data_IF_817301830446
#
_entry.id   IF_817301830446
#
_cell.length_a   1.000
_cell.length_b   1.000
_cell.length_c   1.000
_cell.angle_alpha   90.00
_cell.angle_beta   90.00
_cell.angle_gamma   90.00
#
_symmetry.space_group_name_H-M   'P 1'
#
loop_
_entity.id
_entity.type
_entity.pdbx_description
1 polymer ?
#
# COMPACT_ATOMS: atom_id res chain seq x y z
N UNK A 1 3.05 -29.07 -37.68
CA UNK A 1 2.67 -30.60 -36.86
C UNK A 1 1.62 -30.71 -35.81
N UNK A 2 1.43 -31.28 -35.76
CA UNK A 2 0.19 -32.05 -34.42
C UNK A 2 -0.02 -31.29 -33.33
N UNK A 3 -1.12 -30.91 -32.74
CA UNK A 3 -2.79 -31.07 -32.91
C UNK A 3 -2.89 -32.03 -32.44
N UNK A 4 -3.77 -32.21 -31.55
CA UNK A 4 -5.08 -33.11 -31.10
C UNK A 4 -5.11 -33.36 -29.41
N UNK A 5 -6.12 -33.42 -28.41
CA UNK A 5 -7.35 -32.93 -28.08
C UNK A 5 -7.99 -33.91 -26.93
N UNK A 6 -8.74 -33.32 -26.41
CA UNK A 6 -9.98 -33.60 -25.64
C UNK A 6 -10.45 -34.80 -25.63
N UNK A 7 -10.42 -35.70 -24.31
CA UNK A 7 -11.55 -36.51 -23.75
C UNK A 7 -11.35 -37.43 -22.43
N UNK A 8 -11.96 -37.06 -21.12
CA UNK A 8 -13.59 -37.29 -20.53
C UNK A 8 -13.35 -38.83 -21.02
N UNK A 9 -13.85 -39.38 -19.54
CA UNK A 9 -14.77 -40.28 -19.12
C UNK A 9 -14.83 -40.71 -17.72
N UNK A 10 -15.99 -40.60 -16.73
CA UNK A 10 -16.45 -40.89 -15.58
C UNK A 10 -16.38 -42.79 -15.83
N UNK A 11 -16.51 -43.29 -14.13
CA UNK A 11 -17.65 -43.96 -13.95
C UNK A 11 -18.22 -43.84 -12.61
N UNK A 12 -19.57 -43.48 -12.66
CA UNK A 12 -20.84 -43.70 -11.67
C UNK A 12 -20.73 -43.83 -10.10
N UNK A 13 -21.60 -42.71 -9.67
CA UNK A 13 -23.05 -43.10 -9.54
C UNK A 13 -23.07 -43.82 -8.25
N UNK A 14 -23.44 -42.83 -6.93
CA UNK A 14 -24.10 -43.78 -6.56
C UNK A 14 -24.48 -43.02 -4.84
N UNK A 15 -26.06 -42.60 -5.18
CA UNK A 15 -26.74 -41.55 -4.16
C UNK A 15 -26.79 -41.83 -3.28
N UNK A 16 -26.51 -40.89 -2.07
CA UNK A 16 -26.96 -41.24 -0.16
C UNK A 16 -26.62 -39.86 0.84
N UNK A 17 -27.83 -39.20 0.90
CA UNK A 17 -28.00 -38.34 1.86
C UNK A 17 -28.04 -39.23 3.13
N UNK A 18 -26.87 -39.12 4.49
CA UNK A 18 -27.58 -39.19 5.79
C UNK A 18 -26.52 -38.35 6.44
N UNK A 19 -26.98 -38.09 7.72
CA UNK A 19 -26.59 -37.65 8.87
C UNK A 19 -25.73 -38.37 9.65
N UNK A 20 -24.94 -38.01 9.90
CA UNK A 20 -24.14 -38.98 11.87
C UNK A 20 -24.20 -37.93 12.64
N UNK A 21 -25.17 -37.61 13.74
CA UNK A 21 -25.03 -37.69 14.91
C UNK A 21 -24.40 -38.73 15.82
N UNK A 22 -23.64 -38.97 16.56
CA UNK A 22 -23.55 -39.95 17.56
C UNK A 22 -22.76 -41.09 17.49
N UNK A 23 -21.56 -41.22 18.41
CA UNK A 23 -21.31 -42.27 19.66
C UNK A 23 -20.95 -43.82 18.86
N UNK A 24 -19.91 -44.05 19.11
CA UNK A 24 -19.85 -45.45 20.26
C UNK A 24 -19.39 -46.68 19.44
N UNK A 25 -18.42 -47.13 19.54
CA UNK A 25 -17.68 -48.13 20.57
C UNK A 25 -17.68 -49.88 19.72
N UNK A 26 -17.15 -50.43 18.94
CA UNK A 26 -16.42 -51.78 19.53
C UNK A 26 -16.08 -52.72 17.94
N UNK A 27 -14.52 -52.81 18.62
CA UNK A 27 -14.09 -53.61 18.07
C UNK A 27 -14.75 -54.96 17.06
N UNK A 28 -14.15 -55.02 15.86
CA UNK A 28 -14.28 -56.61 15.78
C UNK A 28 -12.96 -57.06 15.20
N UNK A 29 -12.13 -58.17 15.66
CA UNK A 29 -10.72 -58.75 15.48
C UNK A 29 -11.14 -59.92 14.45
N UNK A 30 -10.50 -59.38 13.24
CA UNK A 30 -10.02 -60.12 12.22
C UNK A 30 -8.81 -60.29 11.88
N UNK A 31 -8.09 -61.25 12.26
CA UNK A 31 -6.25 -61.49 12.00
C UNK A 31 -6.08 -61.17 10.71
N UNK A 32 -5.56 -60.36 10.57
CA UNK A 32 -4.55 -59.94 9.31
C UNK A 32 -3.53 -59.97 9.81
N UNK A 33 -2.36 -60.80 9.05
CA UNK A 33 -0.99 -60.97 9.15
C UNK A 33 -0.34 -59.75 8.72
N UNK A 34 -0.03 -58.82 9.81
CA UNK A 34 0.87 -57.26 10.02
C UNK A 34 1.74 -57.27 8.24
N UNK A 35 1.14 -56.29 7.58
CA UNK A 35 2.34 -55.84 6.00
C UNK A 35 3.72 -55.56 6.73
N UNK A 36 4.37 -55.40 6.07
CA UNK A 36 5.88 -55.01 6.66
C UNK A 36 6.09 -53.98 6.85
N UNK A 37 4.97 -52.86 6.55
CA UNK A 37 5.40 -51.41 7.23
C UNK A 37 4.37 -51.26 8.69
N UNK A 38 3.49 -52.51 9.15
CA UNK A 38 3.55 -52.19 10.61
C UNK A 38 4.50 -52.82 11.48
N UNK A 39 5.98 -53.01 11.22
CA UNK A 39 6.65 -54.11 11.82
C UNK A 39 7.93 -53.08 11.92
N UNK A 40 8.05 -51.80 11.25
CA UNK A 40 9.19 -51.15 11.64
C UNK A 40 7.99 -50.07 13.20
N UNK A 41 8.62 -50.26 14.16
CA UNK A 41 8.61 -49.01 15.09
C UNK A 41 8.83 -47.73 14.35
N UNK A 42 7.44 -47.01 14.36
CA UNK A 42 7.60 -45.41 13.57
C UNK A 42 9.03 -44.37 14.02
N UNK A 43 9.95 -44.40 13.04
CA UNK A 43 11.38 -43.76 14.26
C UNK A 43 11.02 -42.73 15.03
N UNK A 44 11.21 -41.83 15.64
CA UNK A 44 10.82 -41.17 16.46
C UNK A 44 11.39 -39.46 15.43
N UNK A 45 10.54 -39.36 14.48
CA UNK A 45 10.04 -38.89 13.51
C UNK A 45 8.88 -37.44 14.14
N UNK A 46 9.70 -36.28 14.33
CA UNK A 46 8.48 -35.43 14.67
C UNK A 46 7.64 -35.49 13.27
N UNK A 47 6.60 -35.78 13.63
CA UNK A 47 5.42 -35.63 12.68
C UNK A 47 4.82 -33.92 12.90
N UNK A 48 4.88 -33.39 12.28
CA UNK A 48 3.82 -31.99 12.27
C UNK A 48 2.65 -32.47 12.08
N UNK A 49 2.02 -32.29 12.91
CA UNK A 49 0.15 -33.00 12.72
C UNK A 49 -0.21 -32.12 11.29
N UNK A 50 -0.99 -33.14 10.97
CA UNK A 50 -1.83 -32.01 9.65
C UNK A 50 -2.57 -31.01 10.24
N UNK A 51 -2.31 -29.72 9.87
CA UNK A 51 -2.91 -28.62 10.06
C UNK A 51 -5.21 -28.95 9.68
N UNK A 52 -5.52 -29.67 9.30
CA UNK A 52 -7.09 -29.50 9.11
C UNK A 52 -7.68 -29.59 10.25
N UNK A 53 -8.45 -28.02 10.51
CA UNK A 53 -9.17 -28.01 11.25
C UNK A 53 -8.35 -27.24 12.15
N UNK A 54 -7.18 -26.24 11.74
CA UNK A 54 -6.62 -26.03 12.65
C UNK A 54 -7.06 -24.27 12.39
N UNK A 55 -7.64 -23.45 12.56
CA UNK A 55 -8.42 -22.11 12.44
C UNK A 55 -7.08 -21.54 11.86
N UNK A 56 -7.40 -20.80 10.14
CA UNK A 56 -6.24 -20.41 9.28
C UNK A 56 -6.13 -18.82 10.31
N UNK A 57 -6.86 -18.40 11.24
CA UNK A 57 -6.84 -16.91 11.38
C UNK A 57 -6.97 -16.91 12.77
N UNK A 58 -5.65 -16.65 13.69
CA UNK A 58 -5.66 -16.64 15.01
C UNK A 58 -5.73 -15.10 15.39
N UNK A 59 -7.17 -15.06 16.05
CA UNK A 59 -7.70 -13.66 16.57
C UNK A 59 -7.38 -13.61 17.95
N UNK A 60 -6.72 -12.71 18.27
CA UNK A 60 -6.47 -11.93 19.55
C UNK A 60 -6.79 -11.26 20.64
N UNK A 61 -8.06 -12.13 21.08
CA UNK A 61 -9.18 -11.21 21.73
C UNK A 61 -8.53 -9.83 23.10
N UNK A 62 -8.10 -9.26 22.56
CA UNK A 62 -7.64 -8.03 23.75
C UNK A 62 -8.34 -6.61 23.09
N UNK A 63 -8.66 -5.51 23.51
CA UNK A 63 -9.53 -4.42 23.08
C UNK A 63 -11.15 -4.35 22.71
N UNK A 64 -11.50 -5.46 22.86
CA UNK A 64 -13.11 -5.56 22.52
C UNK A 64 -13.89 -4.45 22.83
N UNK A 65 -13.81 -3.95 24.65
CA UNK A 65 -14.57 -2.75 24.88
C UNK A 65 -13.99 -1.54 23.40
N UNK A 66 -13.02 -1.02 23.33
CA UNK A 66 -12.52 -0.52 22.57
C UNK A 66 -13.02 0.02 20.96
N UNK A 67 -13.28 -1.71 20.66
CA UNK A 67 -13.59 -1.71 19.15
C UNK A 67 -15.09 -1.90 19.36
N UNK A 68 -16.05 -2.16 20.51
CA UNK A 68 -17.53 -1.89 20.62
C UNK A 68 -17.57 -0.25 20.84
N UNK A 69 -16.63 0.47 21.36
CA UNK A 69 -16.85 1.93 21.61
C UNK A 69 -16.62 2.62 20.30
N UNK A 70 -15.46 2.31 19.62
CA UNK A 70 -15.51 2.54 18.03
C UNK A 70 -16.46 2.39 17.10
N UNK A 71 -17.00 1.71 17.41
CA UNK A 71 -18.23 0.96 16.61
C UNK A 71 -19.85 1.69 16.49
N UNK A 72 -19.72 1.77 17.56
CA UNK A 72 -21.27 2.91 18.56
C UNK A 72 -20.40 4.02 18.18
N UNK A 73 -19.11 4.64 18.00
CA UNK A 73 -19.03 6.28 17.98
C UNK A 73 -19.22 6.10 15.42
N UNK A 74 -18.90 5.38 15.42
CA UNK A 74 -19.10 5.27 14.17
C UNK A 74 -20.56 5.21 13.44
N UNK A 75 -20.86 4.53 14.23
CA UNK A 75 -22.89 4.86 13.62
C UNK A 75 -22.87 6.10 13.75
N UNK A 76 -22.62 6.64 15.47
CA UNK A 76 -23.32 7.94 15.53
C UNK A 76 -23.05 8.81 14.97
N UNK A 77 -21.17 8.89 14.73
CA UNK A 77 -21.27 9.50 13.40
C UNK A 77 -21.33 9.83 11.89
N UNK A 78 -21.84 8.95 11.88
CA UNK A 78 -22.41 8.76 10.12
C UNK A 78 -22.06 8.31 9.48
N UNK A 79 -20.59 7.54 9.76
CA UNK A 79 -19.84 6.83 8.63
C UNK A 79 -19.85 5.28 8.33
N UNK A 80 -20.93 4.66 9.63
CA UNK A 80 -21.23 3.10 9.55
C UNK A 80 -22.77 3.31 9.61
N UNK A 81 -23.24 2.21 8.93
CA UNK A 81 -24.57 1.97 9.05
C UNK A 81 -25.11 0.82 9.68
N UNK A 82 -26.04 1.19 11.01
CA UNK A 82 -26.30 0.23 11.70
C UNK A 82 -26.58 -1.00 11.47
N UNK A 83 -27.19 -1.43 10.22
CA UNK A 83 -27.81 -2.80 9.33
C UNK A 83 -26.24 -3.43 9.17
N UNK A 84 -25.42 -2.88 9.13
CA UNK A 84 -24.09 -3.88 9.13
C UNK A 84 -23.42 -4.65 9.98
N UNK A 85 -23.85 -3.98 11.11
CA UNK A 85 -23.81 -4.63 12.62
C UNK A 85 -24.53 -5.98 12.42
N UNK A 86 -25.49 -6.33 11.88
CA UNK A 86 -26.04 -7.43 11.68
C UNK A 86 -25.42 -8.19 10.68
N UNK A 87 -24.54 -8.40 9.52
CA UNK A 87 -24.00 -8.82 8.44
C UNK A 87 -22.61 -8.94 9.11
N UNK A 88 -22.09 -8.27 9.58
CA UNK A 88 -20.89 -8.32 10.72
C UNK A 88 -20.92 -9.66 11.61
N UNK A 89 -22.16 -10.12 12.01
CA UNK A 89 -22.67 -11.00 13.17
C UNK A 89 -22.52 -10.54 14.46
N UNK A 90 -23.01 -9.67 14.77
CA UNK A 90 -22.57 -8.51 15.82
C UNK A 90 -21.28 -8.56 16.10
N UNK A 91 -19.81 -8.56 15.71
CA UNK A 91 -18.44 -8.77 15.81
C UNK A 91 -18.47 -7.16 15.59
N UNK A 92 -17.94 -6.65 16.38
CA UNK A 92 -17.35 -4.60 16.70
C UNK A 92 -15.93 -5.18 15.73
N UNK A 93 -15.00 -5.86 15.55
CA UNK A 93 -13.81 -6.16 14.57
C UNK A 93 -14.09 -5.94 13.21
N UNK A 94 -15.14 -7.31 12.76
CA UNK A 94 -15.55 -7.26 11.32
C UNK A 94 -16.49 -6.10 11.31
N UNK A 95 -17.30 -5.64 12.19
CA UNK A 95 -18.10 -4.18 11.80
C UNK A 95 -17.15 -3.61 11.32
N UNK A 96 -16.20 -3.27 12.12
CA UNK A 96 -15.09 -1.93 12.26
C UNK A 96 -14.13 -2.34 10.47
N UNK A 97 -13.72 -3.30 10.16
CA UNK A 97 -13.39 -3.96 8.99
C UNK A 97 -13.94 -3.51 7.95
N UNK A 98 -15.41 -4.23 7.60
CA UNK A 98 -16.11 -3.98 6.79
C UNK A 98 -16.78 -2.41 6.54
N UNK A 99 -16.96 -1.72 7.56
CA UNK A 99 -17.12 0.01 7.10
C UNK A 99 -15.65 0.53 6.39
N UNK A 100 -14.47 0.16 7.26
CA UNK A 100 -13.40 0.60 6.27
C UNK A 100 -13.11 0.16 4.35
N UNK A 101 -14.07 -1.15 4.65
CA UNK A 101 -13.72 -1.51 3.45
C UNK A 101 -15.06 -0.79 2.04
N UNK A 102 -15.77 -0.49 3.01
CA UNK A 102 -17.12 -0.35 2.30
C UNK A 102 -16.99 1.34 2.36
N UNK A 103 -16.22 2.11 3.05
CA UNK A 103 -15.60 3.71 3.03
C UNK A 103 -14.61 3.78 1.37
N UNK A 104 -13.43 2.93 2.23
CA UNK A 104 -12.28 2.75 0.99
C UNK A 104 -13.06 2.25 -0.47
N UNK A 105 -13.76 1.53 -1.03
CA UNK A 105 -14.92 1.08 -2.11
C UNK A 105 -15.17 1.80 -2.52
N UNK A 106 -16.35 3.06 -1.90
CA UNK A 106 -16.82 4.28 -2.21
C UNK A 106 -16.18 5.14 -2.57
N UNK A 107 -14.60 5.61 -2.08
CA UNK A 107 -14.00 6.36 -2.47
C UNK A 107 -12.71 5.78 -3.46
N UNK A 108 -13.15 4.66 -4.22
CA UNK A 108 -12.15 4.22 -5.46
C UNK A 108 -11.23 3.41 -4.97
N UNK A 109 -11.87 2.69 -3.88
CA UNK A 109 -10.51 1.35 -3.77
C UNK A 109 -10.21 0.78 -4.49
N UNK A 110 -11.41 -0.08 -5.89
CA UNK A 110 -10.93 -1.00 -6.63
C UNK A 110 -10.01 -0.60 -7.37
N UNK A 111 -10.07 1.04 -7.87
CA UNK A 111 -9.19 1.38 -9.12
C UNK A 111 -7.85 1.82 -8.50
N UNK A 112 -7.66 2.31 -7.07
CA UNK A 112 -6.85 2.24 -6.43
C UNK A 112 -5.87 1.12 -6.06
N UNK A 113 -6.17 -0.54 -5.76
CA UNK A 113 -6.15 -1.73 -5.57
C UNK A 113 -5.16 -2.24 -6.98
N UNK A 114 -5.47 -1.90 -8.05
CA UNK A 114 -4.91 -2.33 -9.17
C UNK A 114 -3.71 -1.97 -9.57
N UNK A 115 -2.90 -0.73 -8.96
CA UNK A 115 -2.19 0.50 -9.42
C UNK A 115 -1.49 1.01 -8.20
N UNK A 116 -2.05 1.03 -7.10
CA UNK A 116 -0.98 1.37 -6.06
C UNK A 116 -1.59 0.45 -4.95
N UNK A 117 -0.50 -0.52 -4.28
CA UNK A 117 -0.61 -1.71 -3.76
C UNK A 117 -0.29 -0.80 -2.44
N UNK A 118 -2.11 -0.62 -1.69
CA UNK A 118 -1.99 0.45 -0.59
C UNK A 118 -3.09 -0.62 0.69
N UNK A 119 -2.18 -0.71 1.87
CA UNK A 119 -3.19 -1.38 3.13
C UNK A 119 -3.30 -0.06 3.63
N UNK A 120 -4.83 -0.31 4.35
CA UNK A 120 -5.42 0.76 5.78
C UNK A 120 -4.92 -0.21 6.69
N UNK A 121 -4.75 0.39 7.78
CA UNK A 121 -4.50 -0.15 9.23
C UNK A 121 -5.48 1.10 9.74
N UNK A 122 -5.98 0.34 11.02
CA UNK A 122 -6.66 0.81 12.36
C UNK A 122 -5.47 0.19 13.44
N UNK A 123 -5.00 1.10 14.13
CA UNK A 123 -3.99 0.89 15.03
C UNK A 123 -4.26 1.69 16.60
N UNK A 124 -4.34 0.58 17.45
CA UNK A 124 -3.80 1.37 18.98
C UNK A 124 -3.00 1.82 19.36
N UNK A 125 -1.67 1.35 18.93
CA UNK A 125 -0.54 1.27 19.19
C UNK A 125 0.39 1.39 17.72
N UNK A 126 1.55 2.09 17.30
CA UNK A 126 2.21 2.31 16.12
C UNK A 126 3.47 1.69 16.04
N UNK A 127 3.90 1.39 17.26
CA UNK A 127 4.97 0.58 17.47
C UNK A 127 4.73 -0.67 18.77
N UNK A 128 4.11 -1.64 17.99
CA UNK A 128 3.81 -3.05 18.66
C UNK A 128 5.09 -3.99 19.26
N UNK A 129 5.96 -3.91 18.86
CA UNK A 129 7.40 -4.39 19.16
C UNK A 129 8.28 -3.51 19.98
N UNK A 130 8.13 -2.50 20.43
CA UNK A 130 8.55 -1.53 21.14
C UNK A 130 8.67 -1.98 22.92
N UNK A 131 9.79 -1.62 23.79
CA UNK A 131 9.64 -1.83 24.81
C UNK A 131 9.33 -1.14 26.12
N UNK A 132 7.85 -0.81 26.15
CA UNK A 132 7.40 0.36 26.81
C UNK A 132 5.78 0.41 26.45
N UNK A 133 5.09 -0.36 27.04
CA UNK A 133 3.82 -0.35 26.76
C UNK A 133 3.55 0.47 28.06
N UNK A 134 3.55 1.93 27.82
CA UNK A 134 3.04 3.14 28.94
C UNK A 134 1.49 2.76 28.23
N UNK A 135 1.00 2.57 29.33
CA UNK A 135 -0.76 2.48 29.26
C UNK A 135 -0.88 4.00 28.74
N UNK A 136 -1.60 3.71 27.52
CA UNK A 136 -2.33 5.26 26.96
C UNK A 136 -2.88 5.76 27.94
N UNK A 137 -2.62 6.87 28.36
CA UNK A 137 -3.39 7.54 29.39
C UNK A 137 -4.71 7.52 29.39
N UNK A 138 -5.52 7.62 28.28
CA UNK A 138 -6.84 7.35 28.08
C UNK A 138 -6.86 6.31 26.69
N UNK A 139 -7.55 5.19 26.93
CA UNK A 139 -7.22 3.82 25.68
C UNK A 139 -8.01 4.24 24.65
N UNK A 140 -8.47 5.65 24.43
CA UNK A 140 -9.57 5.97 23.16
C UNK A 140 -8.58 6.73 22.37
N UNK A 141 -7.22 7.00 21.95
CA UNK A 141 -6.21 7.38 21.00
C UNK A 141 -6.22 6.02 19.91
N UNK A 142 -6.63 6.10 18.75
CA UNK A 142 -6.43 5.77 17.57
C UNK A 142 -6.03 6.00 16.68
N UNK A 143 -5.50 4.90 15.50
CA UNK A 143 -4.50 5.89 14.37
C UNK A 143 -5.36 5.24 12.86
N UNK A 144 -5.91 5.57 11.88
CA UNK A 144 -5.70 5.32 10.95
C UNK A 144 -4.66 5.38 10.23
N UNK A 145 -3.70 4.42 9.44
CA UNK A 145 -2.87 4.20 8.87
C UNK A 145 -2.78 3.81 7.48
N UNK A 146 -1.56 4.23 6.55
CA UNK A 146 -1.70 4.08 5.28
C UNK A 146 -0.30 3.69 5.20
N UNK A 147 -0.01 2.19 4.37
CA UNK A 147 1.35 1.59 3.97
C UNK A 147 1.04 0.91 2.76
N UNK A 148 2.29 0.82 2.02
CA UNK A 148 2.39 0.08 0.81
C UNK A 148 2.45 -1.08 1.36
N UNK A 149 2.01 -1.69 0.34
CA UNK A 149 2.43 -3.40 0.43
C UNK A 149 3.52 -3.64 -0.73
N UNK A 150 3.85 -2.64 -1.76
CA UNK A 150 4.74 -2.50 -2.46
C UNK A 150 4.72 -1.64 -3.19
N UNK A 151 5.87 -0.90 -4.14
CA UNK A 151 6.28 0.00 -4.50
C UNK A 151 5.72 -0.58 -6.31
N UNK A 152 4.72 0.79 -6.84
CA UNK A 152 4.12 1.04 -7.99
C UNK A 152 5.03 1.37 -8.96
N UNK A 153 5.50 1.14 -10.56
CA UNK A 153 6.28 1.46 -10.81
C UNK A 153 5.04 2.78 -11.90
N UNK A 154 6.19 3.52 -12.09
CA UNK A 154 5.46 4.65 -13.32
C UNK A 154 7.50 5.27 -14.14
N UNK A 155 6.69 5.04 -15.75
CA UNK A 155 8.04 5.87 -16.66
C UNK A 155 7.56 6.96 -17.48
N UNK A 156 8.08 7.99 -16.85
CA UNK A 156 7.91 9.64 -17.30
C UNK A 156 8.27 10.10 -18.12
N UNK A 157 9.56 9.12 -18.76
CA UNK A 157 10.00 9.63 -19.88
C UNK A 157 9.33 10.25 -21.02
N UNK A 158 8.76 9.50 -21.81
CA UNK A 158 7.69 9.34 -22.84
C UNK A 158 6.69 10.97 -22.70
N UNK A 159 6.33 11.19 -21.69
CA UNK A 159 5.57 11.87 -21.07
C UNK A 159 6.09 13.29 -21.34
N UNK A 160 7.49 13.02 -20.24
CA UNK A 160 8.16 14.35 -20.40
C UNK A 160 8.55 14.65 -21.89
N UNK A 161 8.71 14.27 -22.24
CA UNK A 161 9.49 14.03 -24.16
C UNK A 161 7.92 14.76 -24.64
N UNK A 162 6.45 14.38 -24.60
CA UNK A 162 5.39 14.99 -25.11
C UNK A 162 5.21 16.30 -24.77
N UNK A 163 5.70 16.69 -23.37
CA UNK A 163 5.22 17.75 -22.49
C UNK A 163 6.21 19.17 -23.58
N UNK A 164 7.15 18.21 -23.66
CA UNK A 164 8.74 19.60 -24.07
C UNK A 164 8.03 19.58 -25.51
N UNK A 165 7.68 19.11 -26.23
CA UNK A 165 6.99 19.21 -27.63
C UNK A 165 6.25 20.25 -27.98
N UNK A 166 5.23 20.80 -26.67
CA UNK A 166 4.38 21.73 -26.44
C UNK A 166 5.02 22.98 -26.02
N UNK A 167 5.37 22.71 -24.53
CA UNK A 167 6.13 24.05 -24.12
C UNK A 167 7.09 23.82 -22.70
N UNK A 168 8.45 24.28 -23.40
CA UNK A 168 9.55 23.77 -22.74
C UNK A 168 9.88 23.03 -21.34
N UNK A 169 8.95 24.35 -20.33
CA UNK A 169 8.38 24.44 -19.09
C UNK A 169 7.13 23.41 -18.32
N UNK A 170 6.67 22.60 -19.47
CA UNK A 170 5.55 21.70 -19.08
C UNK A 170 6.13 20.58 -18.55
N UNK A 171 7.32 19.64 -19.13
CA UNK A 171 7.87 18.52 -18.10
C UNK A 171 8.21 19.20 -16.63
N UNK A 172 8.67 19.85 -16.52
CA UNK A 172 9.09 20.15 -15.25
C UNK A 172 8.08 21.01 -14.14
N UNK A 173 7.04 21.03 -14.95
CA UNK A 173 5.63 21.72 -14.27
C UNK A 173 4.84 20.71 -13.53
N UNK A 174 4.72 19.62 -14.73
CA UNK A 174 3.90 18.19 -14.61
C UNK A 174 4.78 17.63 -13.59
N UNK A 175 6.08 17.03 -14.16
CA UNK A 175 7.04 16.04 -12.94
C UNK A 175 6.11 16.95 -11.29
N UNK A 176 6.64 18.15 -11.17
CA UNK A 176 6.59 19.06 -9.82
C UNK A 176 5.26 18.69 -9.21
N UNK A 177 4.00 18.75 -10.10
CA UNK A 177 3.19 18.71 -9.65
C UNK A 177 2.51 17.02 -9.73
N UNK A 178 2.50 16.71 -10.08
CA UNK A 178 2.39 15.28 -10.27
C UNK A 178 3.43 14.62 -8.62
N UNK A 179 4.59 14.59 -8.33
CA UNK A 179 5.22 14.04 -7.35
C UNK A 179 5.00 14.59 -6.36
N UNK A 180 4.92 16.15 -5.98
CA UNK A 180 4.41 16.95 -4.97
C UNK A 180 2.98 16.70 -4.59
N UNK A 181 2.03 16.18 -5.52
CA UNK A 181 0.51 16.02 -5.07
C UNK A 181 0.56 14.69 -4.03
N UNK A 182 0.97 13.81 -4.85
CA UNK A 182 1.39 12.64 -4.06
C UNK A 182 2.14 12.55 -3.18
N UNK A 183 3.18 12.88 -3.11
CA UNK A 183 4.59 12.97 -1.82
C UNK A 183 3.58 13.69 -0.47
N UNK A 184 2.56 14.47 -0.77
CA UNK A 184 1.72 15.02 0.45
C UNK A 184 1.37 13.22 1.27
N UNK A 185 0.84 12.35 0.49
CA UNK A 185 -0.05 11.20 0.87
C UNK A 185 0.94 10.51 1.16
N UNK A 186 1.63 9.98 0.18
CA UNK A 186 2.67 8.65 0.03
C UNK A 186 3.81 9.38 -0.43
N UNK A 187 4.46 8.25 0.39
CA UNK A 187 6.06 8.75 -0.44
C UNK A 187 6.44 8.29 -1.70
N UNK A 188 7.07 9.14 -3.29
CA UNK A 188 7.25 8.86 -4.42
C UNK A 188 9.16 8.46 -3.98
N UNK A 189 9.43 7.91 -4.99
CA UNK A 189 10.66 7.30 -4.70
C UNK A 189 10.63 8.20 -6.40
N UNK A 190 11.72 9.31 -6.43
CA UNK A 190 11.83 9.37 -7.68
C UNK A 190 13.42 9.78 -7.71
N UNK A 191 14.23 11.04 -8.82
CA UNK A 191 15.50 10.94 -9.47
C UNK A 191 16.30 11.94 -8.16
N UNK A 192 15.39 11.83 -7.23
CA UNK A 192 15.86 13.45 -6.12
C UNK A 192 16.44 12.29 -5.33
N UNK A 193 15.14 11.27 -4.78
CA UNK A 193 15.87 10.45 -3.43
C UNK A 193 17.36 9.16 -4.18
N UNK A 194 17.06 9.14 -5.61
CA UNK A 194 18.30 8.49 -5.66
C UNK A 194 19.65 9.11 -6.15
N UNK A 195 19.33 10.50 -6.37
CA UNK A 195 20.79 11.47 -6.36
C UNK A 195 21.07 11.70 -4.95
N UNK A 196 20.62 11.59 -3.94
CA UNK A 196 20.59 11.72 -2.36
C UNK A 196 20.97 10.04 -1.98
N UNK A 197 20.93 8.88 -2.45
CA UNK A 197 21.47 7.58 -2.23
C UNK A 197 22.75 7.96 -2.78
N UNK A 198 23.15 8.26 -3.98
CA UNK A 198 24.39 8.70 -5.09
C UNK A 198 25.67 9.45 -3.34
N UNK A 199 24.69 10.37 -3.30
CA UNK A 199 25.86 11.02 -2.70
C UNK A 199 26.12 10.47 -0.91
N UNK A 200 25.21 9.79 -0.56
CA UNK A 200 25.45 8.77 0.69
C UNK A 200 26.62 7.78 0.35
N UNK A 201 26.35 7.41 -1.12
CA UNK A 201 27.12 6.27 -1.30
C UNK A 201 28.80 6.92 -1.19
N UNK A 202 28.70 8.15 -2.21
CA UNK A 202 30.23 9.01 -2.19
C UNK A 202 30.73 9.01 -1.06
N UNK A 203 29.75 9.86 -0.02
CA UNK A 203 30.45 9.92 1.42
C UNK A 203 31.26 8.90 1.99
N UNK A 204 30.35 7.42 1.90
CA UNK A 204 30.55 6.08 2.62
C UNK A 204 32.35 5.95 1.71
N UNK A 205 32.51 6.15 0.45
CA UNK A 205 33.83 5.37 -0.10
C UNK A 205 34.92 6.24 -0.40
N UNK A 206 34.73 7.58 0.08
CA UNK A 206 35.31 8.60 0.69
C UNK A 206 36.48 8.32 1.32
N UNK A 207 36.02 7.51 2.19
CA UNK A 207 36.94 6.97 3.20
C UNK A 207 37.32 5.91 3.14
N UNK A 208 36.83 4.84 2.19
CA UNK A 208 37.44 3.54 1.95
C UNK A 208 38.45 3.59 0.92
N UNK A 209 39.67 2.87 1.24
CA UNK A 209 40.57 3.07 0.39
C UNK A 209 40.63 1.76 -1.23
N UNK A 210 39.09 1.38 -0.94
CA UNK A 210 38.63 0.40 -2.30
C UNK A 210 37.75 1.14 -2.84
N UNK A 211 37.38 2.62 -2.00
CA UNK A 211 36.11 3.30 -2.69
C UNK A 211 36.78 3.88 -4.11
N UNK A 212 37.95 4.28 -4.32
CA UNK A 212 38.11 4.89 -5.50
C UNK A 212 37.75 3.81 -6.56
N UNK A 213 37.40 2.86 -6.92
CA UNK A 213 37.03 1.66 -7.70
C UNK A 213 35.18 1.44 -8.13
N UNK A 214 34.71 1.93 -6.83
CA UNK A 214 33.16 1.70 -6.99
C UNK A 214 32.43 2.49 -7.84
N UNK A 215 31.82 2.33 -8.97
CA UNK A 215 31.30 2.61 -9.97
C UNK A 215 30.14 3.24 -9.87
N UNK A 216 29.23 4.62 -9.08
CA UNK A 216 28.69 5.03 -9.15
C UNK A 216 27.59 5.34 -9.51
N UNK A 217 26.44 5.21 -9.37
CA UNK A 217 25.38 5.26 -10.21
C UNK A 217 24.92 6.66 -11.49
N UNK A 218 24.87 6.46 -12.45
CA UNK A 218 24.77 8.23 -13.51
C UNK A 218 23.21 8.76 -13.11
N UNK A 219 22.72 9.06 -12.31
CA UNK A 219 21.14 9.71 -12.02
C UNK A 219 21.96 11.38 -12.69
N UNK A 220 22.81 11.42 -12.78
CA UNK A 220 22.57 13.13 -13.71
C UNK A 220 22.38 12.78 -14.74
N UNK A 221 23.18 11.90 -15.46
CA UNK A 221 23.50 11.40 -16.39
C UNK A 221 22.00 11.18 -17.36
N UNK A 222 20.95 9.97 -16.40
CA UNK A 222 19.55 9.28 -16.52
C UNK A 222 18.56 11.04 -16.57
N UNK A 223 19.05 11.65 -15.57
CA UNK A 223 18.09 13.14 -15.76
C UNK A 223 17.53 13.46 -16.48
N UNK A 224 16.32 14.22 -17.17
CA UNK A 224 16.38 14.30 -18.66
C UNK A 224 16.46 16.20 -18.43
N UNK A 225 16.96 16.47 -19.81
CA UNK A 225 17.94 18.29 -19.86
C UNK A 225 16.52 19.36 -19.00
N UNK A 226 15.32 18.79 -19.63
CA UNK A 226 14.34 19.75 -19.08
C UNK A 226 13.59 19.65 -17.60
N UNK A 227 14.63 18.39 -16.72
CA UNK A 227 14.39 19.18 -15.36
C UNK A 227 15.66 19.47 -14.71
N UNK A 228 16.79 19.29 -15.43
CA UNK A 228 18.29 19.56 -14.87
C UNK A 228 18.54 21.46 -14.90
N UNK A 229 17.54 21.79 -16.07
CA UNK A 229 17.89 23.22 -16.69
C UNK A 229 17.24 23.98 -15.02
N UNK A 230 17.82 25.21 -15.11
CA UNK A 230 17.46 26.85 -14.32
C UNK A 230 15.65 26.90 -14.31
N UNK A 231 14.94 26.14 -14.47
CA UNK A 231 13.78 26.68 -14.97
C UNK A 231 13.02 26.43 -13.69
N UNK A 232 11.79 27.55 -13.35
CA UNK A 232 11.20 27.79 -12.53
C UNK A 232 9.56 26.85 -13.48
N UNK A 233 8.80 26.02 -12.23
CA UNK A 233 7.31 25.33 -13.06
C UNK A 233 6.43 26.58 -13.51
N UNK A 234 5.73 26.54 -14.23
CA UNK A 234 5.19 27.23 -14.56
C UNK A 234 3.94 27.49 -13.29
N UNK A 235 3.27 28.29 -13.10
CA UNK A 235 2.25 28.27 -12.09
C UNK A 235 1.06 27.59 -12.76
N UNK A 236 0.30 26.90 -12.00
CA UNK A 236 -0.67 26.27 -12.53
C UNK A 236 -2.06 27.01 -13.22
N UNK A 237 -2.78 28.20 -12.43
CA UNK A 237 -3.56 29.04 -13.53
C UNK A 237 -2.71 29.68 -14.77
N UNK A 238 -1.95 29.41 -15.45
CA UNK A 238 -1.17 29.70 -16.99
C UNK A 238 -1.77 28.52 -17.24
N UNK A 239 -1.26 26.96 -16.54
CA UNK A 239 -1.90 25.72 -17.39
C UNK A 239 -2.85 25.65 -17.61
N UNK A 240 -3.95 26.01 -16.64
CA UNK A 240 -5.22 25.91 -17.14
C UNK A 240 -5.61 26.87 -18.17
N UNK A 241 -5.34 27.95 -17.63
CA UNK A 241 -5.49 29.02 -19.34
C UNK A 241 -4.76 28.63 -20.26
N UNK A 242 -3.85 27.88 -20.16
CA UNK A 242 -2.92 27.25 -21.65
C UNK A 242 -3.78 25.60 -22.14
N UNK A 243 -4.24 25.43 -21.52
CA UNK A 243 -5.43 24.12 -21.61
C UNK A 243 -6.50 24.10 -23.10
N UNK A 244 -6.88 25.42 -23.00
CA UNK A 244 -7.61 25.59 -24.17
C UNK A 244 -7.42 26.17 -25.21
N UNK A 245 -5.80 26.31 -25.69
CA UNK A 245 -4.99 26.66 -26.55
C UNK A 245 -4.12 24.95 -27.11
N UNK A 246 -4.40 24.53 -26.27
CA UNK A 246 -3.69 22.58 -26.31
C UNK A 246 -4.42 22.32 -27.68
N UNK A 247 -3.90 21.66 -28.89
CA UNK A 247 -4.92 20.53 -29.72
C UNK A 247 -4.55 19.48 -29.82
N UNK A 248 -3.85 18.78 -28.75
CA UNK A 248 -3.31 17.61 -28.72
C UNK A 248 -4.64 16.76 -27.80
N UNK A 249 -5.53 15.91 -27.69
CA UNK A 249 -5.77 15.57 -26.97
C UNK A 249 -5.16 14.75 -25.90
N UNK A 250 -4.07 14.09 -25.44
CA UNK A 250 -3.33 13.40 -24.54
C UNK A 250 -2.33 14.24 -24.04
N UNK A 251 -2.09 15.46 -24.38
CA UNK A 251 -1.31 16.19 -23.44
C UNK A 251 -2.91 17.27 -22.63
N UNK A 252 -3.73 17.57 -23.56
CA UNK A 252 -4.46 18.21 -22.54
C UNK A 252 -5.31 17.31 -21.20
N UNK A 253 -5.38 15.76 -21.84
CA UNK A 253 -5.89 14.84 -20.82
C UNK A 253 -4.82 14.76 -19.69
N UNK A 254 -3.45 14.90 -19.83
CA UNK A 254 -2.32 14.74 -18.89
C UNK A 254 -2.42 16.19 -18.27
N UNK A 255 -2.68 17.19 -18.67
CA UNK A 255 -2.31 18.51 -17.81
C UNK A 255 -3.61 18.86 -17.35
N UNK A 256 -4.71 18.48 -17.31
CA UNK A 256 -6.23 18.39 -17.05
C UNK A 256 -6.07 17.33 -15.55
N UNK A 257 -5.53 16.11 -16.00
CA UNK A 257 -5.49 15.07 -14.48
C UNK A 257 -3.99 15.68 -13.70
N UNK A 258 -2.71 16.40 -14.02
CA UNK A 258 -2.34 16.60 -13.04
C UNK A 258 -2.61 17.78 -12.64
N UNK A 259 -3.81 18.41 -13.10
CA UNK A 259 -4.44 19.64 -12.18
C UNK A 259 -5.55 19.64 -11.25
N UNK A 260 -6.27 17.72 -11.91
CA UNK A 260 -7.35 17.58 -10.93
C UNK A 260 -6.19 16.93 -9.91
N UNK A 261 -5.54 16.07 -9.85
CA UNK A 261 -4.77 15.81 -8.87
C UNK A 261 -3.74 16.74 -8.04
N UNK A 262 -3.68 18.04 -8.28
CA UNK A 262 -3.21 19.11 -7.44
C UNK A 262 -4.28 19.71 -6.68
N UNK A 263 -5.54 19.54 -7.47
CA UNK A 263 -6.22 20.36 -6.41
C UNK A 263 -6.94 19.46 -5.49
N UNK A 264 -7.32 18.43 -5.43
CA UNK A 264 -7.94 16.97 -4.52
C UNK A 264 -6.15 17.21 -3.74
N UNK A 265 -5.15 16.93 -3.93
CA UNK A 265 -4.33 16.73 -2.76
C UNK A 265 -4.50 18.30 -2.03
N UNK A 266 -5.17 19.42 -2.27
CA UNK A 266 -5.21 20.46 -1.40
C UNK A 266 -6.68 20.52 -0.55
N UNK A 267 -7.55 19.52 -0.78
CA UNK A 267 -8.86 19.29 -0.16
C UNK A 267 -8.70 19.38 1.13
N UNK A 268 -7.27 18.62 2.03
CA UNK A 268 -7.31 18.32 2.62
C UNK A 268 -5.48 18.74 3.67
N UNK A 269 -5.39 18.12 5.08
CA UNK A 269 -3.82 19.39 5.18
C UNK A 269 -3.67 17.48 5.88
N UNK A 270 -2.33 17.32 5.51
CA UNK A 270 -1.87 15.32 5.99
C UNK A 270 -1.74 15.77 7.31
N UNK A 271 -2.40 14.71 7.99
CA UNK A 271 -1.62 15.29 9.64
C UNK A 271 -0.73 15.26 10.18
N UNK A 272 -0.31 16.53 11.33
CA UNK A 272 0.88 16.08 11.85
C UNK A 272 0.87 15.30 13.01
N UNK A 273 1.93 14.35 13.53
CA UNK A 273 2.39 13.54 14.47
C UNK A 273 2.64 14.16 15.52
N UNK A 274 2.38 13.86 16.89
CA UNK A 274 3.16 14.89 18.02
C UNK A 274 4.36 14.23 18.18
N UNK A 275 5.39 15.05 19.44
CA UNK A 275 6.57 14.33 19.67
C UNK A 275 6.38 12.84 19.92
N UNK A 276 5.27 12.62 20.95
CA UNK A 276 5.39 11.51 21.46
C UNK A 276 4.97 10.57 20.73
N UNK A 277 4.38 10.24 19.32
CA UNK A 277 4.04 9.20 18.19
C UNK A 277 5.71 9.45 17.77
N UNK A 278 6.59 10.37 16.98
CA UNK A 278 7.62 10.86 16.61
C UNK A 278 8.70 9.88 17.57
N UNK A 279 8.53 9.99 18.88
CA UNK A 279 9.42 9.33 19.79
C UNK A 279 9.53 7.69 19.80
N UNK A 280 7.79 7.35 19.65
CA UNK A 280 7.48 5.87 19.32
C UNK A 280 7.97 5.39 18.12
N UNK A 281 8.22 5.99 17.08
CA UNK A 281 8.28 5.39 15.70
C UNK A 281 10.33 5.75 15.77
N UNK A 282 11.24 6.29 16.93
CA UNK A 282 12.59 6.74 16.48
C UNK A 282 12.82 5.39 15.88
N UNK A 283 12.93 4.30 16.56
CA UNK A 283 13.58 2.98 16.03
C UNK A 283 12.79 2.24 14.88
N UNK A 284 12.07 3.28 14.07
CA UNK A 284 10.97 2.61 12.79
C UNK A 284 12.18 2.91 11.67
N UNK A 285 12.11 2.13 10.35
CA UNK A 285 12.51 2.82 9.06
C UNK A 285 12.03 3.74 8.67
N UNK A 286 12.23 4.75 8.10
CA UNK A 286 11.62 5.64 6.89
C UNK A 286 10.47 4.72 6.51
N UNK A 287 9.47 5.81 6.30
CA UNK A 287 8.73 5.19 4.91
C UNK A 287 9.00 4.68 3.90
N UNK A 288 8.12 3.60 3.58
CA UNK A 288 8.97 2.69 2.24
C UNK A 288 8.32 3.62 1.05
N UNK A 289 8.91 3.58 -0.35
CA UNK A 289 7.80 4.39 -1.16
C UNK A 289 6.38 3.57 -2.14
N UNK A 290 5.61 4.25 -1.92
CA UNK A 290 4.02 3.58 -2.76
C UNK A 290 4.44 3.79 -4.18
N UNK A 291 5.38 4.46 -4.27
CA UNK A 291 5.60 4.78 -6.09
C UNK A 291 7.07 4.77 -6.16
N UNK A 292 7.50 4.54 -7.53
CA UNK A 292 8.24 4.61 -8.13
C UNK A 292 8.77 4.98 -9.28
N UNK A 293 9.55 6.86 -9.90
CA UNK A 293 9.03 7.20 -10.79
C UNK A 293 10.74 7.45 -11.27
N UNK A 294 10.55 6.33 -12.74
CA UNK A 294 11.77 6.36 -13.34
C UNK A 294 11.49 7.68 -14.45
N UNK A 295 12.46 7.81 -15.39
CA UNK A 295 12.88 8.78 -16.71
C UNK A 295 12.33 7.24 -17.87
N UNK A 296 13.26 6.02 -17.82
CA UNK A 296 12.99 5.13 -18.52
C UNK A 296 13.48 4.12 -17.96
N UNK A 297 13.06 2.81 -18.64
CA UNK A 297 13.21 1.58 -17.71
C UNK A 297 14.52 0.94 -17.77
N UNK A 298 14.76 0.77 -16.69
CA UNK A 298 16.14 0.28 -16.17
C UNK A 298 17.01 1.34 -15.87
N UNK A 299 16.79 2.70 -15.67
CA UNK A 299 17.73 3.81 -15.69
C UNK A 299 18.37 3.96 -14.19
N UNK A 300 19.27 4.82 -14.39
CA UNK A 300 20.08 4.81 -12.46
C UNK A 300 19.25 5.14 -11.72
N UNK A 301 18.09 5.50 -11.61
CA UNK A 301 16.98 5.53 -10.65
C UNK A 301 16.33 4.80 -10.05
N UNK A 302 15.46 3.27 -11.05
CA UNK A 302 15.92 2.05 -10.68
C UNK A 302 16.80 1.30 -9.99
N UNK A 303 18.12 1.49 -10.76
CA UNK A 303 19.27 1.00 -10.19
C UNK A 303 19.14 1.07 -8.48
N UNK A 304 19.39 2.30 -8.66
CA UNK A 304 19.60 2.93 -6.88
C UNK A 304 18.81 2.34 -5.81
N UNK A 305 16.53 2.63 -6.43
CA UNK A 305 15.95 1.92 -6.24
C UNK A 305 16.21 0.47 -5.40
N UNK A 306 16.48 -0.48 -6.24
CA UNK A 306 16.95 -1.65 -6.16
C UNK A 306 17.26 -2.32 -5.54
N UNK A 307 18.71 -1.74 -4.95
CA UNK A 307 19.64 -1.33 -3.89
C UNK A 307 19.38 -0.80 -2.55
N UNK A 308 18.70 0.28 -2.75
CA UNK A 308 18.03 0.54 -1.30
C UNK A 308 17.23 -0.31 -0.60
N UNK A 309 15.99 -0.79 -1.65
CA UNK A 309 14.64 -1.53 -1.29
C UNK A 309 15.25 -2.69 -1.02
N UNK A 310 16.48 -3.73 -0.75
CA UNK A 310 16.89 -4.23 0.23
C UNK A 310 17.01 -4.44 1.82
N UNK A 311 17.38 -3.15 1.62
CA UNK A 311 17.63 -2.79 3.68
C UNK A 311 16.06 -2.11 3.94
N UNK A 312 15.29 -1.80 2.84
CA UNK A 312 14.38 -0.72 3.54
C UNK A 312 13.34 -1.30 4.84
N UNK A 313 12.94 -2.93 4.67
CA UNK A 313 12.38 -3.64 5.59
C UNK A 313 13.16 -4.35 6.62
N UNK A 314 14.32 -3.87 6.80
CA UNK A 314 15.41 -4.12 8.32
C UNK A 314 14.63 -4.20 9.28
N UNK A 315 13.96 -2.69 9.68
CA UNK A 315 13.21 -2.92 10.76
C UNK A 315 11.71 -2.10 10.03
N UNK A 316 10.45 -2.81 11.24
CA UNK A 316 9.47 -1.78 10.36
C UNK A 316 9.52 -0.36 10.40
N UNK A 317 9.17 -0.30 8.87
CA UNK A 317 8.97 1.10 8.40
C UNK A 317 7.52 1.96 8.87
N UNK A 318 8.02 3.20 8.98
CA UNK A 318 6.85 3.92 9.76
C UNK A 318 5.76 4.12 8.40
N UNK A 319 4.59 4.21 8.60
CA UNK A 319 3.48 4.03 8.18
C UNK A 319 3.65 5.49 7.02
N UNK A 320 3.08 5.67 5.57
CA UNK A 320 3.20 6.46 5.00
C UNK A 320 1.91 7.83 5.64
N UNK A 321 0.95 7.65 5.65
CA UNK A 321 -0.07 8.40 6.39
C UNK A 321 -0.50 7.58 8.08
N UNK A 322 -0.66 8.65 8.88
CA UNK A 322 -0.59 8.61 10.15
C UNK A 322 -2.05 9.79 10.51
N UNK A 323 -3.13 8.60 10.44
CA UNK A 323 -4.30 9.92 10.86
C UNK A 323 -4.85 9.58 12.34
N UNK A 324 -4.10 10.71 13.02
CA UNK A 324 -4.44 10.15 14.71
C UNK A 324 -5.90 10.60 15.24
N UNK A 325 -6.91 10.08 16.11
CA UNK A 325 -8.09 10.44 16.40
C UNK A 325 -8.69 9.51 17.48
N UNK A 326 -9.90 10.30 18.18
CA UNK A 326 -10.24 9.56 19.24
C UNK A 326 -11.19 8.77 18.94
N UNK A 327 -11.46 7.34 19.45
CA UNK A 327 -12.43 6.63 18.90
C UNK A 327 -13.20 7.11 19.85
N UNK A 328 -13.85 7.93 20.77
CA UNK A 328 -15.23 8.14 21.62
C UNK A 328 -15.18 9.28 20.83
N UNK A 329 -15.01 9.95 20.21
CA UNK A 329 -15.26 11.57 19.84
C UNK A 329 -15.87 11.50 18.59
N UNK A 330 -17.30 11.96 18.34
CA UNK A 330 -17.45 11.55 17.18
C UNK A 330 -17.02 12.34 15.70
N UNK A 331 -16.71 13.93 16.61
CA UNK A 331 -15.97 14.72 15.09
C UNK A 331 -14.95 14.60 15.15
N UNK A 332 -14.03 13.75 15.94
CA UNK A 332 -12.72 13.71 15.65
C UNK A 332 -12.66 12.20 14.48
N UNK A 333 -13.54 11.11 14.85
CA UNK A 333 -13.44 10.29 14.12
C UNK A 333 -13.90 10.16 12.73
N UNK A 334 -15.08 11.54 12.77
CA UNK A 334 -15.50 12.17 11.46
C UNK A 334 -14.14 12.95 10.35
N UNK A 335 -13.54 13.65 11.22
CA UNK A 335 -12.40 14.08 10.40
C UNK A 335 -11.35 13.83 10.12
N UNK A 336 -11.20 12.59 11.01
CA UNK A 336 -10.12 11.31 10.62
C UNK A 336 -10.67 10.37 9.19
N UNK A 337 -12.15 9.93 8.99
CA UNK A 337 -12.64 9.53 7.82
C UNK A 337 -12.24 10.62 6.42
N UNK A 338 -12.62 11.40 6.60
CA UNK A 338 -12.48 12.83 5.75
C UNK A 338 -11.65 12.68 5.36
N UNK A 339 -10.21 13.03 6.09
CA UNK A 339 -8.91 12.61 5.81
C UNK A 339 -8.59 11.71 5.20
N UNK A 340 -8.90 10.22 5.48
CA UNK A 340 -8.97 8.76 4.84
C UNK A 340 -9.52 9.22 3.20
N UNK A 341 -10.59 9.63 3.31
CA UNK A 341 -11.52 10.05 1.41
C UNK A 341 -10.75 10.93 0.93
N UNK A 342 -10.04 11.79 1.30
CA UNK A 342 -9.49 12.28 0.75
C UNK A 342 -7.77 12.21 -0.06
N UNK A 343 -7.32 11.54 0.83
CA UNK A 343 -6.01 10.49 -0.11
C UNK A 343 -6.64 9.36 -0.40
N UNK A 344 -7.71 8.62 -0.42
CA UNK A 344 -8.24 7.90 -1.50
C UNK A 344 -8.83 8.35 -2.62
N UNK A 345 -8.99 9.89 -2.89
CA UNK A 345 -9.22 10.73 -3.62
C UNK A 345 -7.98 11.27 -4.37
N UNK A 346 -6.65 11.39 -3.81
CA UNK A 346 -5.90 11.82 -4.33
C UNK A 346 -5.00 10.75 -5.14
N UNK A 347 -5.12 9.12 -3.81
CA UNK A 347 -4.62 8.14 -4.60
C UNK A 347 -5.05 7.82 -6.09
N UNK A 348 -6.77 7.81 -6.56
CA UNK A 348 -7.20 7.80 -7.78
C UNK A 348 -7.22 8.45 -9.01
N UNK A 349 -6.93 9.76 -8.16
CA UNK A 349 -6.32 10.89 -9.35
C UNK A 349 -4.91 10.84 -9.96
N UNK A 350 -3.87 10.26 -8.85
CA UNK A 350 -2.73 9.60 -9.26
C UNK A 350 -2.70 8.44 -9.89
N UNK A 351 -3.49 7.09 -10.00
CA UNK A 351 -3.33 5.93 -10.55
C UNK A 351 -4.22 6.52 -12.10
N UNK A 352 -5.61 7.33 -12.25
CA UNK A 352 -5.95 7.92 -13.66
C UNK A 352 -4.85 8.19 -14.54
N UNK A 353 -4.46 9.02 -14.11
CA UNK A 353 -2.88 9.81 -14.14
C UNK A 353 -1.90 8.62 -14.76
N UNK A 354 -1.47 7.97 -14.27
CA UNK A 354 -0.36 6.86 -14.11
C UNK A 354 -0.64 5.85 -15.31
N UNK A 355 -1.96 5.41 -15.31
CA UNK A 355 -2.42 4.76 -16.31
C UNK A 355 -2.71 5.29 -18.07
N UNK A 356 -2.61 6.77 -17.93
CA UNK A 356 -2.48 7.95 -19.20
C UNK A 356 -0.98 7.59 -19.69
N UNK A 357 -0.01 8.37 -18.74
CA UNK A 357 1.35 7.81 -18.96
C UNK A 357 1.63 6.50 -19.12
N UNK A 358 1.17 5.17 -18.69
CA UNK A 358 1.66 4.07 -19.08
C UNK A 358 0.91 3.72 -21.11
N UNK A 359 0.33 4.13 -21.32
CA UNK A 359 -0.18 4.44 -22.55
C UNK A 359 0.58 5.16 -23.68
N UNK A 360 1.14 5.83 -22.98
CA UNK A 360 2.69 6.14 -23.89
C UNK A 360 4.02 5.36 -23.86
N UNK A 361 4.31 4.59 -23.22
CA UNK A 361 5.39 3.88 -23.14
C UNK A 361 5.39 2.76 -24.21
N UNK A 362 3.92 2.05 -24.33
CA UNK A 362 3.64 1.54 -25.93
C UNK A 362 4.39 1.73 -27.35
#
# INVERSE_FOLDING_TARGET
MSRLEKRKYDPLAGTGQWTSKGTGRLLDAASGVATSDGLIAPGCHWSIPALRGVPTEYQFFGGLNAAAGLAKTLVTSGIAQADVWFRAGRDPFRFIEQTLKDRIEAHGGPEIDQDLFLGVGLVSDLDPCGAGVAELPDGNEMYLVVEPESASYVVLGPTLRLLEGVHPRLPLTFFNLFTHALNRWVRVYDYRDAAERVEQLREWYEGDPEGETVELPDVDGATPRCLRGKWNPLKERFVEQFLGTVKNRRVRALLSGVLALSAESRQGERPKITESVQERLADSNPPVPALVAVFEKHDAIEGCFDEEAQGMLECAPEPNLIVPFLSGDVDSVRAAFQTLEVACSVFREGVRLIKLMMELVE
#
